data_IF_883004180256
#
_entry.id   IF_883004180256
#
_cell.length_a   1.000
_cell.length_b   1.000
_cell.length_c   1.000
_cell.angle_alpha   90.00
_cell.angle_beta   90.00
_cell.angle_gamma   90.00
#
_symmetry.space_group_name_H-M   'P 1'
#
loop_
_entity.id
_entity.type
_entity.pdbx_description
1 polymer ?
#
# COMPACT_ATOMS: atom_id res chain seq x y z
N UNK A 1 -10.13 -16.73 -4.78
CA UNK A 1 -9.81 -15.32 -5.07
C UNK A 1 -8.78 -15.54 -6.24
N UNK A 2 -8.80 -14.68 -7.15
CA UNK A 2 -7.80 -15.04 -8.43
C UNK A 2 -7.16 -13.80 -8.05
N UNK A 3 -5.83 -14.05 -8.00
CA UNK A 3 -4.63 -13.02 -7.87
C UNK A 3 -4.90 -11.80 -8.98
N UNK A 4 -4.96 -10.23 -8.73
CA UNK A 4 -4.73 -9.67 -9.96
C UNK A 4 -4.00 -9.33 -10.35
N UNK A 5 -2.63 -10.24 -9.35
CA UNK A 5 -1.47 -8.77 -10.02
C UNK A 5 -0.35 -10.28 -10.13
N UNK A 6 -0.52 -11.04 -11.62
CA UNK A 6 0.46 -12.25 -11.82
C UNK A 6 2.05 -11.93 -11.33
N UNK A 7 2.44 -10.40 -11.29
CA UNK A 7 4.03 -10.78 -10.91
C UNK A 7 4.01 -11.11 -9.48
N UNK A 8 3.15 -10.65 -8.83
CA UNK A 8 2.89 -10.73 -7.30
C UNK A 8 3.09 -11.94 -6.92
N UNK A 9 2.38 -12.73 -7.63
CA UNK A 9 2.03 -14.03 -7.88
C UNK A 9 3.02 -14.98 -7.89
N UNK A 10 3.93 -14.69 -8.59
CA UNK A 10 5.21 -15.25 -9.15
C UNK A 10 6.27 -14.97 -8.43
N UNK A 11 6.45 -14.24 -7.71
CA UNK A 11 7.16 -13.52 -6.81
C UNK A 11 6.89 -14.52 -5.07
N UNK A 12 5.59 -14.25 -5.11
CA UNK A 12 5.05 -15.13 -3.70
C UNK A 12 5.48 -16.71 -4.27
N UNK A 13 5.26 -17.39 -5.19
CA UNK A 13 5.51 -18.72 -5.17
C UNK A 13 7.35 -18.60 -5.14
N UNK A 14 8.10 -17.96 -5.88
CA UNK A 14 9.56 -18.26 -5.97
C UNK A 14 10.02 -18.02 -4.70
N UNK A 15 9.49 -16.87 -3.81
CA UNK A 15 10.47 -16.60 -2.99
C UNK A 15 9.89 -17.39 -1.48
N UNK A 16 8.56 -18.14 -1.50
CA UNK A 16 7.73 -17.88 -0.63
C UNK A 16 7.67 -17.51 0.70
N UNK A 17 6.71 -16.20 -0.27
CA UNK A 17 6.42 -14.73 0.51
C UNK A 17 4.50 -14.91 0.55
N UNK A 18 4.42 -15.55 1.66
CA UNK A 18 2.73 -15.45 1.90
C UNK A 18 1.33 -14.77 1.55
N UNK A 19 2.38 -13.45 1.64
CA UNK A 19 1.58 -11.94 1.10
C UNK A 19 2.28 -11.25 0.69
N UNK A 20 1.81 -10.30 0.52
CA UNK A 20 2.33 -8.74 0.08
C UNK A 20 1.24 -7.32 0.46
N UNK A 21 1.60 -6.68 1.77
CA UNK A 21 0.82 -5.43 2.00
C UNK A 21 1.68 -4.58 1.60
N UNK A 22 0.92 -3.40 1.29
CA UNK A 22 1.26 -2.10 1.31
C UNK A 22 0.60 -1.68 2.94
N UNK A 23 1.41 -0.89 3.84
CA UNK A 23 0.83 0.16 4.67
C UNK A 23 0.82 1.82 4.64
N UNK A 24 -0.29 2.22 4.56
CA UNK A 24 0.64 3.84 4.02
C UNK A 24 -1.12 4.58 5.61
N UNK A 25 -0.84 5.94 5.10
CA UNK A 25 -1.93 6.78 5.77
C UNK A 25 -2.55 7.58 5.06
N UNK A 26 -3.87 7.99 4.85
CA UNK A 26 -4.31 9.03 4.03
C UNK A 26 -5.06 10.13 4.93
N UNK A 27 -4.91 11.53 4.89
CA UNK A 27 -5.65 12.62 5.27
C UNK A 27 -6.69 12.86 4.67
N UNK A 28 -7.76 12.79 5.37
CA UNK A 28 -8.98 14.07 5.23
C UNK A 28 -9.04 14.85 5.66
N UNK A 29 -8.81 16.39 5.26
CA UNK A 29 -9.42 17.60 6.32
C UNK A 29 -10.62 17.90 6.05
N UNK A 30 -10.56 18.74 7.10
CA UNK A 30 -12.18 19.63 6.98
C UNK A 30 -12.16 20.29 7.84
N UNK A 31 -13.56 21.48 7.69
CA UNK A 31 -13.44 22.76 8.25
C UNK A 31 -14.13 22.67 9.64
N UNK A 32 -13.34 23.10 10.72
CA UNK A 32 -13.84 22.88 11.74
C UNK A 32 -15.08 23.51 12.74
N UNK A 33 -15.68 24.68 11.63
CA UNK A 33 -16.49 25.85 11.73
C UNK A 33 -18.30 23.96 11.66
N UNK A 34 -17.84 23.14 10.81
CA UNK A 34 -18.79 21.99 10.67
C UNK A 34 -18.58 21.19 11.29
N UNK A 35 -17.30 20.79 12.24
CA UNK A 35 -16.97 19.66 12.75
C UNK A 35 -16.16 19.55 13.47
N UNK A 36 -16.83 20.76 14.67
CA UNK A 36 -16.23 21.10 16.23
C UNK A 36 -15.42 19.87 17.09
N UNK A 37 -15.95 18.86 16.72
CA UNK A 37 -15.19 17.84 17.52
C UNK A 37 -13.72 17.24 16.80
N UNK A 38 -13.23 17.32 15.60
CA UNK A 38 -12.12 17.32 15.22
C UNK A 38 -10.85 17.88 15.42
N UNK A 39 -9.72 17.52 16.25
CA UNK A 39 -8.80 17.92 16.98
C UNK A 39 -7.78 18.91 15.61
N UNK A 40 -7.40 20.33 15.57
CA UNK A 40 -7.07 21.32 14.91
C UNK A 40 -5.59 20.69 14.19
N UNK A 41 -4.53 20.23 13.89
CA UNK A 41 -3.17 20.42 13.19
C UNK A 41 -3.33 21.72 12.66
N UNK A 42 -2.39 22.96 13.33
CA UNK A 42 -2.29 24.01 12.32
C UNK A 42 -3.52 24.82 11.57
N UNK A 43 -4.93 24.96 12.85
CA UNK A 43 -5.73 25.30 12.66
C UNK A 43 -6.72 24.61 11.51
N UNK A 44 -6.65 23.31 11.08
CA UNK A 44 -7.13 22.61 9.95
C UNK A 44 -8.04 20.86 10.95
N UNK A 45 -9.11 21.02 10.69
CA UNK A 45 -9.67 19.67 11.22
C UNK A 45 -8.94 18.78 10.31
N UNK A 46 -9.35 17.13 10.77
CA UNK A 46 -9.04 16.10 10.19
C UNK A 46 -9.45 14.90 11.10
N UNK A 47 -9.02 14.20 10.16
CA UNK A 47 -9.03 12.53 10.63
C UNK A 47 -7.78 12.06 9.91
N UNK A 48 -7.17 10.68 9.95
CA UNK A 48 -6.41 9.69 9.21
C UNK A 48 -6.47 8.93 9.26
N UNK A 49 -6.29 7.56 7.88
CA UNK A 49 -6.81 6.60 7.27
C UNK A 49 -5.52 6.07 7.65
N UNK A 50 -5.38 5.25 8.46
CA UNK A 50 -4.16 4.18 8.56
C UNK A 50 -4.91 3.06 7.89
N UNK A 51 -3.91 2.13 6.82
CA UNK A 51 -4.69 1.31 5.76
C UNK A 51 -3.21 -0.05 5.84
N UNK A 52 -3.57 -1.00 5.83
CA UNK A 52 -3.06 -2.09 5.18
C UNK A 52 -3.35 -2.51 4.56
N UNK A 53 -2.80 -2.31 3.21
CA UNK A 53 -3.47 -2.87 1.76
C UNK A 53 -3.11 -4.57 1.22
N UNK A 54 -3.87 -5.43 0.82
CA UNK A 54 -3.13 -6.50 0.18
C UNK A 54 -2.75 -6.11 -1.37
N UNK A 55 -1.43 -5.92 -1.63
CA UNK A 55 -1.37 -5.96 -3.24
C UNK A 55 -1.49 -7.10 -4.10
N UNK A 56 -2.20 -8.39 -3.32
CA UNK A 56 -2.33 -9.19 -4.66
C UNK A 56 -3.66 -9.57 -5.09
N UNK A 57 -4.63 -9.01 -3.93
CA UNK A 57 -6.15 -8.94 -4.22
C UNK A 57 -6.51 -7.42 -4.25
N UNK A 58 -5.81 -6.98 -4.14
CA UNK A 58 -5.88 -5.32 -4.45
C UNK A 58 -7.39 -4.57 -3.61
N UNK A 59 -7.19 -5.12 -2.25
CA UNK A 59 -8.29 -4.59 -1.02
C UNK A 59 -7.44 -4.30 0.11
N UNK A 60 -8.67 -3.15 0.62
CA UNK A 60 -7.60 -3.04 1.79
C UNK A 60 -8.08 -3.82 2.37
N UNK A 61 -7.23 -4.46 3.73
CA UNK A 61 -7.21 -5.82 4.61
C UNK A 61 -7.43 -5.04 5.85
N UNK A 62 -7.06 -4.02 6.16
CA UNK A 62 -7.85 -3.31 7.60
C UNK A 62 -7.45 -1.55 7.26
N UNK A 63 -8.24 -0.72 8.31
CA UNK A 63 -8.07 0.34 8.44
C UNK A 63 -8.65 0.85 9.61
N UNK A 64 -7.72 2.18 10.21
CA UNK A 64 -7.93 2.28 11.49
C UNK A 64 -8.32 3.85 11.36
N UNK A 65 -8.96 4.25 11.98
CA UNK A 65 -9.15 5.58 11.81
C UNK A 65 -8.99 6.26 12.79
N UNK A 66 -8.16 7.59 12.55
CA UNK A 66 -7.41 8.29 14.43
C UNK A 66 -7.58 10.22 13.88
N UNK A 67 -7.48 10.83 14.69
CA UNK A 67 -7.07 12.13 14.62
C UNK A 67 -6.30 12.25 13.69
N UNK A 68 -5.88 13.40 13.06
CA UNK A 68 -5.22 14.14 11.85
C UNK A 68 -3.79 13.98 12.27
N UNK A 69 -3.30 14.45 14.01
CA UNK A 69 -2.08 14.84 14.76
C UNK A 69 -1.45 13.56 15.13
N UNK A 70 -2.05 12.46 14.71
CA UNK A 70 -1.25 10.89 15.41
C UNK A 70 -0.45 10.73 13.87
N UNK A 71 0.70 10.09 14.47
CA UNK A 71 1.61 9.64 13.72
C UNK A 71 1.65 8.37 13.25
N UNK A 72 1.84 8.08 11.96
CA UNK A 72 1.40 7.04 11.35
C UNK A 72 2.27 5.72 12.12
N UNK A 73 3.78 6.26 12.30
CA UNK A 73 4.23 4.77 13.01
C UNK A 73 3.73 4.58 14.55
N UNK A 74 2.87 5.45 14.73
CA UNK A 74 2.58 4.58 16.52
C UNK A 74 1.75 3.35 16.20
N UNK A 75 0.67 3.12 15.52
CA UNK A 75 0.22 1.70 15.09
C UNK A 75 1.06 0.97 14.75
N UNK A 76 2.05 0.67 14.23
CA UNK A 76 3.20 -0.52 13.89
C UNK A 76 3.38 -1.20 14.40
N UNK A 77 2.94 -0.98 15.87
CA UNK A 77 3.12 -2.46 16.90
C UNK A 77 1.75 -2.98 17.45
N UNK A 78 0.62 -2.72 16.60
CA UNK A 78 -0.60 -2.77 16.54
C UNK A 78 -1.39 -3.61 15.42
N UNK A 79 -0.87 -3.64 14.93
CA UNK A 79 -1.14 -4.37 13.31
C UNK A 79 -0.70 -5.75 13.47
N UNK A 80 -1.86 -6.63 12.27
CA UNK A 80 -1.43 -8.05 12.79
C UNK A 80 -0.90 -8.80 11.58
N UNK A 81 0.75 -8.26 11.95
CA UNK A 81 0.93 -8.86 10.95
C UNK A 81 1.54 -10.71 10.60
N UNK A 82 1.19 -11.12 9.60
CA UNK A 82 1.40 -12.58 9.55
C UNK A 82 3.02 -12.91 9.13
N UNK A 83 2.85 -14.22 9.89
CA UNK A 83 4.36 -15.12 9.29
C UNK A 83 4.32 -15.36 7.92
N UNK A 84 5.31 -14.93 7.19
CA UNK A 84 5.88 -14.99 5.94
C UNK A 84 5.06 -13.82 4.91
N UNK A 85 4.55 -12.96 5.53
CA UNK A 85 3.42 -11.95 4.92
C UNK A 85 5.56 -10.83 4.52
N UNK A 86 5.26 -10.10 3.30
CA UNK A 86 5.97 -8.70 3.20
C UNK A 86 5.23 -7.21 3.44
N UNK A 87 6.09 -6.76 4.24
CA UNK A 87 5.10 -5.19 4.59
C UNK A 87 5.86 -4.57 4.07
N UNK A 88 5.59 -3.16 2.96
CA UNK A 88 6.15 -2.42 2.20
C UNK A 88 5.56 -1.06 2.52
N UNK A 89 6.25 -0.27 3.28
CA UNK A 89 6.27 1.02 3.81
C UNK A 89 6.60 2.22 3.34
N UNK A 90 6.28 3.52 3.61
CA UNK A 90 7.18 4.33 3.51
C UNK A 90 8.60 5.36 4.77
N UNK A 91 9.18 5.91 4.35
CA UNK A 91 9.88 5.27 5.32
C UNK A 91 9.67 6.78 7.24
N UNK A 92 8.50 7.23 6.55
CA UNK A 92 7.49 7.74 7.60
C UNK A 92 7.10 6.59 9.11
N UNK A 93 7.35 5.17 8.61
CA UNK A 93 7.22 4.23 9.25
C UNK A 93 8.60 3.66 9.87
N UNK A 94 9.58 4.25 9.62
CA UNK A 94 10.87 3.88 10.36
C UNK A 94 10.93 4.22 11.29
N UNK A 95 10.47 2.83 12.32
CA UNK A 95 9.97 3.16 13.79
C UNK A 95 11.11 1.43 13.97
N UNK A 96 12.26 1.74 14.88
CA UNK A 96 12.89 0.22 14.52
C UNK A 96 11.95 -0.67 15.66
N UNK A 97 11.66 0.10 16.93
CA UNK A 97 10.48 -1.03 17.41
C UNK A 97 9.21 -1.39 16.85
N UNK A 98 8.73 -0.81 15.72
CA UNK A 98 7.57 -1.46 15.19
C UNK A 98 8.46 -2.29 13.73
N UNK A 99 9.70 -1.93 13.57
CA UNK A 99 9.99 -2.92 12.44
C UNK A 99 10.53 -4.30 13.65
N UNK A 100 10.50 -4.56 14.49
CA UNK A 100 10.89 -5.43 15.19
C UNK A 100 9.65 -6.19 15.44
N UNK A 101 8.61 -5.60 15.76
CA UNK A 101 7.63 -6.22 15.75
C UNK A 101 7.19 -7.48 14.70
N UNK A 102 7.66 -6.89 13.42
CA UNK A 102 7.28 -7.63 12.10
C UNK A 102 8.34 -8.49 12.30
N UNK A 103 9.53 -8.60 12.41
CA UNK A 103 10.52 -9.32 12.36
C UNK A 103 10.36 -10.39 13.98
N UNK A 104 9.90 -10.46 14.87
CA UNK A 104 8.89 -11.46 15.70
C UNK A 104 7.89 -11.80 15.09
N UNK A 105 7.02 -11.57 14.43
CA UNK A 105 5.86 -12.19 13.89
C UNK A 105 6.31 -13.08 12.71
N UNK A 106 7.97 -13.46 12.70
CA UNK A 106 8.53 -14.17 11.58
C UNK A 106 8.03 -13.65 9.88
N UNK A 107 7.65 -12.17 9.84
CA UNK A 107 7.45 -11.47 8.68
C UNK A 107 8.58 -10.30 7.64
N UNK A 108 8.12 -10.29 7.13
CA UNK A 108 9.15 -9.26 6.64
C UNK A 108 8.67 -7.98 6.42
N UNK A 109 9.76 -7.24 5.75
CA UNK A 109 9.55 -5.62 5.10
C UNK A 109 10.29 -4.99 4.52
N UNK A 110 10.09 -4.30 3.57
CA UNK A 110 10.50 -2.86 3.04
C UNK A 110 10.37 -1.84 3.41
N UNK A 111 11.24 -0.53 3.61
CA UNK A 111 11.14 0.68 4.04
C UNK A 111 12.59 1.71 3.66
N UNK A 112 12.11 2.93 3.03
CA UNK A 112 13.12 3.77 2.50
C UNK A 112 13.72 3.92 4.23
N UNK A 113 15.52 3.57 4.55
CA UNK A 113 16.13 4.89 5.62
C UNK A 113 16.15 6.27 5.11
N UNK A 114 15.97 6.43 6.79
CA UNK A 114 16.16 7.97 7.05
C UNK A 114 17.34 8.24 7.08
N UNK A 115 17.86 9.39 6.70
CA UNK A 115 19.53 9.95 6.34
C UNK A 115 19.50 10.13 7.84
N UNK A 116 19.08 10.46 8.76
CA UNK A 116 19.87 10.63 9.90
C UNK A 116 20.21 9.25 10.73
N UNK A 117 19.95 8.26 10.18
CA UNK A 117 20.00 6.93 10.97
C UNK A 117 21.72 6.76 10.52
N UNK A 118 22.08 6.23 11.81
CA UNK A 118 23.75 5.61 11.98
C UNK A 118 23.51 4.53 12.04
N UNK A 119 24.55 3.30 11.00
CA UNK A 119 24.61 2.24 10.94
C UNK A 119 26.37 1.90 10.70
N UNK A 120 26.77 0.65 11.47
CA UNK A 120 28.25 0.30 10.84
C UNK A 120 27.55 -1.02 9.44
N UNK A 121 28.47 -0.96 8.83
CA UNK A 121 28.51 -2.24 7.31
C UNK A 121 28.95 -3.15 8.11
N UNK A 122 28.18 -4.22 8.11
CA UNK A 122 29.24 -5.58 8.78
C UNK A 122 29.76 -6.31 7.35
N UNK A 123 28.99 -5.98 6.32
CA UNK A 123 29.47 -7.12 5.16
C UNK A 123 28.95 -6.34 3.94
N UNK A 124 29.69 -6.34 2.96
CA UNK A 124 29.43 -5.87 1.53
C UNK A 124 29.27 -6.95 0.77
N UNK A 125 27.85 -7.33 0.66
CA UNK A 125 27.39 -8.18 -0.53
C UNK A 125 27.22 -7.87 -1.53
N UNK A 126 27.51 -6.82 -2.43
CA UNK A 126 27.20 -6.30 -3.80
C UNK A 126 27.98 -6.96 -4.73
N UNK A 127 26.78 -7.97 -5.94
CA UNK A 127 28.07 -8.70 -6.95
C UNK A 127 27.88 -7.97 -7.54
N UNK A 128 28.92 -8.47 -8.57
CA UNK A 128 29.45 -8.03 -10.12
C UNK A 128 28.48 -8.05 -10.77
N UNK A 129 27.37 -9.33 -10.95
CA UNK A 129 26.91 -9.64 -11.52
C UNK A 129 25.36 -8.96 -11.56
N UNK A 130 24.97 -7.85 -10.46
CA UNK A 130 23.65 -7.88 -10.52
C UNK A 130 23.87 -6.48 -11.72
N UNK A 131 22.22 -6.13 -11.73
CA UNK A 131 21.73 -5.40 -12.38
C UNK A 131 22.41 -3.70 -12.14
N UNK A 132 23.04 -2.78 -13.04
CA UNK A 132 23.27 -2.09 -12.95
C UNK A 132 23.01 -0.66 -12.31
N UNK A 133 21.86 -0.99 -11.84
CA UNK A 133 21.02 -0.28 -10.99
C UNK A 133 21.09 -0.40 -9.64
N UNK A 134 21.48 -1.48 -9.67
CA UNK A 134 21.72 -2.05 -8.13
C UNK A 134 23.46 -1.55 -7.76
N UNK A 135 23.51 -0.45 -6.86
CA UNK A 135 24.44 0.01 -6.49
C UNK A 135 25.40 -0.33 -5.12
N UNK A 136 24.55 -0.79 -4.47
CA UNK A 136 25.06 -1.48 -2.91
C UNK A 136 24.03 -2.10 -2.64
N UNK A 137 24.47 -3.81 -1.59
CA UNK A 137 23.57 -4.56 -1.42
C UNK A 137 24.73 -5.01 0.10
N UNK A 138 24.03 -4.68 1.11
CA UNK A 138 25.20 -4.63 2.60
C UNK A 138 24.25 -5.06 3.68
N UNK A 139 24.91 -6.14 4.40
CA UNK A 139 24.76 -6.14 5.82
C UNK A 139 25.19 -5.29 7.01
N UNK A 140 24.12 -4.76 7.75
CA UNK A 140 24.37 -3.23 8.72
C UNK A 140 23.66 -3.65 10.08
N UNK A 141 24.20 -3.07 10.54
CA UNK A 141 23.87 -3.40 12.13
C UNK A 141 23.72 -1.63 12.51
N UNK A 142 22.26 -1.14 13.41
CA UNK A 142 22.16 0.17 14.05
C UNK A 142 23.62 0.42 14.81
N UNK A 143 24.04 1.44 15.41
CA UNK A 143 24.85 1.79 15.99
C UNK A 143 24.54 2.87 17.02
N UNK A 144 23.16 3.39 17.21
CA UNK A 144 23.24 4.15 17.92
C UNK A 144 22.25 3.06 19.22
N UNK A 145 22.48 4.13 20.51
CA UNK A 145 21.72 2.78 21.39
C UNK A 145 20.22 2.68 21.52
N UNK A 146 19.41 3.91 21.31
CA UNK A 146 17.98 3.63 20.95
C UNK A 146 17.55 2.57 19.75
N UNK A 147 18.53 3.17 18.36
CA UNK A 147 17.68 2.10 17.44
C UNK A 147 18.28 0.49 17.86
N UNK A 148 19.65 0.62 18.47
CA UNK A 148 19.73 -1.19 18.14
C UNK A 148 18.98 -1.30 19.28
N UNK A 149 18.74 -0.88 20.43
CA UNK A 149 17.70 -1.63 21.13
C UNK A 149 16.50 -1.73 20.89
N UNK A 150 15.97 -0.86 19.78
CA UNK A 150 14.49 -1.07 19.18
C UNK A 150 14.03 -2.45 18.18
N UNK A 151 15.92 -2.26 17.29
CA UNK A 151 16.22 -3.61 16.40
C UNK A 151 17.46 -4.79 16.56
N UNK A 152 17.87 -5.45 17.55
CA UNK A 152 18.53 -5.69 17.42
C UNK A 152 19.58 -6.62 17.06
N UNK A 153 19.11 -6.60 15.96
CA UNK A 153 19.55 -7.52 14.53
C UNK A 153 20.25 -7.18 13.50
N UNK A 154 21.06 -8.13 12.69
CA UNK A 154 21.46 -7.30 11.89
C UNK A 154 19.99 -7.49 10.87
N UNK A 155 20.18 -5.73 9.78
CA UNK A 155 19.51 -5.72 8.72
C UNK A 155 20.21 -5.91 7.24
N UNK A 156 19.81 -5.44 6.34
CA UNK A 156 20.33 -5.53 4.88
C UNK A 156 19.85 -4.30 4.66
N UNK A 157 20.98 -3.58 3.50
CA UNK A 157 20.69 -2.52 3.06
C UNK A 157 20.34 -2.39 1.36
N UNK A 158 19.83 -2.24 0.50
CA UNK A 158 19.93 -2.04 -0.73
C UNK A 158 20.00 -0.48 -1.00
N UNK A 159 21.00 -0.72 -1.98
CA UNK A 159 20.88 0.88 -2.89
C UNK A 159 20.50 0.79 -3.96
N UNK A 160 19.58 1.33 -4.59
CA UNK A 160 18.62 0.97 -5.83
C UNK A 160 18.97 2.58 -6.54
N UNK A 161 19.58 2.69 -7.93
CA UNK A 161 19.44 3.65 -9.19
C UNK A 161 18.02 3.78 -9.38
N UNK A 162 17.29 4.64 -8.76
CA UNK A 162 15.46 5.41 -9.57
C UNK A 162 16.00 5.87 -10.37
N UNK A 163 15.54 5.17 -12.12
CA UNK A 163 15.51 6.32 -13.27
C UNK A 163 14.89 7.17 -13.42
N UNK A 164 13.95 6.73 -12.68
CA UNK A 164 12.67 7.67 -13.09
C UNK A 164 12.72 8.89 -12.08
N UNK A 165 13.28 8.81 -11.12
CA UNK A 165 13.70 9.89 -10.21
C UNK A 165 14.90 10.60 -10.04
N UNK A 166 15.92 10.02 -11.15
CA UNK A 166 17.96 10.53 -10.98
C UNK A 166 18.25 10.87 -9.81
N UNK A 167 18.07 9.65 -9.11
CA UNK A 167 18.58 9.72 -7.81
C UNK A 167 18.60 8.10 -7.21
N UNK A 168 19.57 7.65 -6.28
CA UNK A 168 19.58 6.77 -5.46
C UNK A 168 18.85 6.79 -4.24
N UNK A 169 18.12 5.33 -4.14
CA UNK A 169 17.21 5.49 -2.80
C UNK A 169 18.23 3.86 -2.05
N UNK A 170 17.52 4.20 -0.53
CA UNK A 170 18.29 3.22 -0.01
C UNK A 170 17.07 2.16 0.98
N UNK A 171 17.09 1.18 0.70
CA UNK A 171 15.99 0.32 1.31
C UNK A 171 16.77 -0.86 2.20
N UNK A 172 15.85 -0.50 3.51
CA UNK A 172 15.94 -1.21 4.58
C UNK A 172 15.03 -2.72 4.70
N UNK A 173 15.57 -3.75 5.03
CA UNK A 173 14.61 -4.67 5.01
C UNK A 173 15.30 -6.25 5.56
N UNK A 174 14.82 -6.83 6.50
CA UNK A 174 14.88 -8.06 7.02
C UNK A 174 14.96 -9.33 6.24
N UNK A 175 14.80 -9.32 4.96
CA UNK A 175 14.67 -10.36 4.11
C UNK A 175 16.01 -10.42 2.63
N UNK A 176 16.97 -11.04 3.34
CA UNK A 176 18.45 -11.55 3.16
C UNK A 176 18.33 -12.50 2.02
N UNK A 177 17.04 -13.12 1.44
CA UNK A 177 16.52 -14.10 0.39
C UNK A 177 16.54 -13.52 -1.07
N UNK A 178 15.53 -12.60 -0.94
CA UNK A 178 15.09 -11.82 -2.46
C UNK A 178 16.70 -11.46 -2.31
N UNK A 179 16.63 -11.25 -4.03
CA UNK A 179 17.31 -10.21 -5.38
C UNK A 179 17.40 -9.02 -4.96
N UNK A 180 18.24 -8.26 -5.06
CA UNK A 180 18.29 -6.64 -4.27
C UNK A 180 17.43 -6.22 -5.60
N UNK A 181 17.43 -6.22 -6.95
CA UNK A 181 16.44 -5.73 -7.23
C UNK A 181 15.19 -5.85 -7.15
N UNK A 182 14.78 -7.11 -6.87
CA UNK A 182 13.64 -7.02 -6.45
C UNK A 182 13.05 -6.22 -5.03
N UNK A 183 13.73 -6.19 -4.03
CA UNK A 183 13.47 -5.22 -3.38
C UNK A 183 13.24 -3.95 -3.71
N UNK A 184 13.98 -3.40 -4.77
CA UNK A 184 13.19 -2.34 -5.23
C UNK A 184 12.03 -2.34 -6.04
N UNK A 185 12.01 -3.32 -6.79
CA UNK A 185 11.00 -3.62 -7.54
C UNK A 185 9.59 -3.36 -6.86
N UNK A 186 9.69 -4.47 -5.62
CA UNK A 186 8.20 -4.79 -4.58
C UNK A 186 8.41 -3.35 -3.77
N UNK A 187 9.14 -2.14 -3.89
CA UNK A 187 8.89 -1.15 -3.25
C UNK A 187 7.98 -0.07 -4.56
N UNK A 188 8.15 -0.56 -5.65
CA UNK A 188 7.22 0.37 -6.29
C UNK A 188 5.64 -0.08 -6.60
N UNK A 189 5.78 -0.68 -6.18
CA UNK A 189 3.96 -1.74 -5.75
C UNK A 189 3.29 -0.65 -4.07
N UNK A 190 4.06 -0.28 -3.34
CA UNK A 190 3.96 -0.14 -2.64
C UNK A 190 2.76 1.70 -3.16
N UNK A 191 2.96 2.01 -4.29
CA UNK A 191 2.31 3.34 -5.21
C UNK A 191 0.92 2.67 -4.78
N UNK A 192 0.39 1.77 -5.14
CA UNK A 192 -0.97 1.01 -5.13
C UNK A 192 -1.60 1.28 -4.25
N UNK A 193 -1.63 1.48 -3.23
CA UNK A 193 -2.58 1.77 -1.74
C UNK A 193 -2.35 3.61 -1.70
N UNK A 194 -1.67 4.51 -2.65
CA UNK A 194 -2.05 5.69 -2.96
C UNK A 194 -3.06 5.92 -4.03
N UNK A 195 -2.72 5.24 -5.13
CA UNK A 195 -3.97 4.75 -6.22
C UNK A 195 -5.40 4.39 -5.49
N UNK A 196 -5.17 3.64 -4.83
CA UNK A 196 -6.69 3.00 -3.83
C UNK A 196 -6.79 4.60 -2.81
N UNK A 197 -6.17 4.62 -1.87
CA UNK A 197 -6.44 6.16 -1.28
C UNK A 197 -7.50 7.63 -2.64
N UNK A 198 -6.97 7.60 -3.39
CA UNK A 198 -6.83 8.81 -4.67
C UNK A 198 -8.79 8.12 -4.89
N UNK A 199 -8.88 6.91 -5.36
CA UNK A 199 -10.02 6.64 -5.72
C UNK A 199 -11.03 6.21 -4.67
N UNK A 200 -11.11 5.97 -3.92
CA UNK A 200 -12.15 6.25 -2.63
C UNK A 200 -12.51 7.38 -2.17
N UNK A 201 -11.40 8.37 -2.64
CA UNK A 201 -11.50 10.17 -2.17
C UNK A 201 -12.44 10.46 -3.20
N UNK A 202 -12.58 10.24 -4.54
CA UNK A 202 -12.72 11.04 -5.39
C UNK A 202 -13.90 9.93 -6.11
N UNK A 203 -14.57 8.37 -5.83
CA UNK A 203 -15.59 8.11 -6.07
C UNK A 203 -16.44 7.59 -4.89
N UNK A 204 -16.17 7.40 -3.55
CA UNK A 204 -17.23 6.99 -2.63
C UNK A 204 -17.38 8.52 -2.15
N UNK A 205 -16.81 9.84 -2.42
CA UNK A 205 -16.70 10.68 -1.38
C UNK A 205 -16.70 10.73 0.03
N UNK A 206 -15.94 10.49 0.60
CA UNK A 206 -14.84 10.46 1.58
C UNK A 206 -14.46 11.81 2.12
N UNK A 207 -14.46 12.64 0.85
CA UNK A 207 -14.13 14.56 1.44
C UNK A 207 -15.37 15.28 1.38
N UNK A 208 -16.65 14.76 1.65
CA UNK A 208 -18.18 15.21 1.91
C UNK A 208 -18.52 14.64 2.68
N UNK A 209 -18.90 14.44 3.88
CA UNK A 209 -19.55 13.99 4.54
C UNK A 209 -21.59 14.38 5.12
N UNK A 210 -22.31 13.71 4.81
CA UNK A 210 -23.56 13.74 4.96
C UNK A 210 -23.92 14.03 6.78
N UNK A 211 -23.26 13.51 7.84
CA UNK A 211 -23.61 14.03 8.79
C UNK A 211 -22.14 15.00 9.31
N UNK A 212 -22.12 15.57 11.03
CA UNK A 212 -21.31 15.73 11.06
C UNK A 212 -20.54 15.52 12.69
N UNK A 213 -21.31 14.63 12.55
CA UNK A 213 -20.86 13.95 14.23
C UNK A 213 -19.79 13.07 13.91
N UNK A 214 -18.63 12.49 15.07
CA UNK A 214 -17.45 11.65 14.36
C UNK A 214 -17.77 10.42 14.06
N UNK A 215 -19.11 9.69 14.76
CA UNK A 215 -19.84 9.01 14.80
C UNK A 215 -20.48 8.57 12.87
N UNK A 216 -20.94 9.77 12.48
CA UNK A 216 -21.36 9.74 11.38
C UNK A 216 -20.49 9.37 10.04
N UNK A 217 -19.66 10.31 10.03
CA UNK A 217 -18.23 10.47 9.68
C UNK A 217 -17.54 8.80 9.33
N UNK A 218 -17.51 7.99 10.79
CA UNK A 218 -17.12 7.11 10.37
C UNK A 218 -17.45 6.06 9.86
N UNK A 219 -18.87 5.94 10.05
CA UNK A 219 -19.44 5.26 9.44
C UNK A 219 -19.86 5.28 7.70
N UNK A 220 -19.44 6.43 7.46
CA UNK A 220 -19.47 6.72 5.93
C UNK A 220 -18.27 6.10 5.80
N UNK A 221 -17.18 6.48 6.03
CA UNK A 221 -15.92 5.91 5.59
C UNK A 221 -16.07 4.29 5.69
N UNK A 222 -16.15 3.57 6.60
CA UNK A 222 -16.23 2.36 6.69
C UNK A 222 -17.11 1.76 5.44
N UNK A 223 -18.21 2.07 5.61
CA UNK A 223 -19.38 2.29 4.65
C UNK A 223 -18.41 2.30 3.24
N UNK A 224 -17.73 3.18 2.94
CA UNK A 224 -17.43 3.78 1.44
C UNK A 224 -15.82 2.36 1.47
N UNK A 225 -15.53 1.85 2.52
CA UNK A 225 -14.77 0.98 2.27
C UNK A 225 -15.05 -0.67 2.41
N UNK A 226 -16.37 -0.78 2.59
CA UNK A 226 -17.01 -1.79 1.91
C UNK A 226 -17.61 -1.61 1.14
N UNK A 227 -17.74 -0.39 0.60
CA UNK A 227 -18.62 -0.87 -0.83
C UNK A 227 -17.38 -0.71 -2.27
N UNK A 228 -16.37 -0.50 -1.88
CA UNK A 228 -14.54 -0.96 -2.29
C UNK A 228 -14.93 -2.41 -2.68
N UNK A 229 -14.69 -3.02 -1.37
CA UNK A 229 -14.78 -4.00 -0.86
C UNK A 229 -15.51 -5.62 -1.88
N UNK A 230 -16.66 -5.15 -2.19
CA UNK A 230 -17.49 -5.44 -2.25
C UNK A 230 -17.26 -5.41 -4.13
N UNK A 231 -17.34 -4.46 -4.54
CA UNK A 231 -17.21 -3.80 -6.47
C UNK A 231 -16.28 -4.54 -6.53
N UNK A 232 -15.10 -5.18 -5.64
CA UNK A 232 -13.93 -5.44 -6.30
C UNK A 232 -14.01 -7.17 -5.77
N UNK A 233 -14.74 -7.51 -5.52
CA UNK A 233 -14.72 -8.79 -5.41
C UNK A 233 -16.02 -9.48 -5.92
N UNK A 234 -16.79 -8.34 -6.49
CA UNK A 234 -17.75 -8.62 -7.55
C UNK A 234 -17.04 -8.46 -9.13
N UNK A 235 -16.38 -7.81 -9.30
CA UNK A 235 -15.62 -7.77 -10.33
C UNK A 235 -14.77 -8.87 -10.67
N UNK A 236 -13.72 -9.51 -9.39
CA UNK A 236 -13.20 -10.79 -9.49
C UNK A 236 -14.16 -11.49 -9.92
N UNK A 237 -14.93 -12.16 -9.27
CA UNK A 237 -16.15 -13.11 -9.40
C UNK A 237 -16.40 -13.14 -11.18
N UNK A 238 -16.98 -12.16 -11.73
CA UNK A 238 -17.50 -11.79 -12.90
C UNK A 238 -15.95 -12.00 -13.99
N UNK A 239 -14.79 -12.17 -13.53
CA UNK A 239 -14.05 -11.87 -14.75
C UNK A 239 -13.90 -10.57 -15.63
N UNK A 240 -14.26 -9.75 -14.69
CA UNK A 240 -14.32 -8.55 -14.92
C UNK A 240 -12.55 -7.82 -15.15
N UNK A 241 -12.03 -7.39 -16.87
CA UNK A 241 -10.92 -6.79 -16.97
C UNK A 241 -10.34 -5.22 -16.74
N UNK A 242 -11.72 -4.74 -17.03
CA UNK A 242 -11.56 -3.24 -17.14
C UNK A 242 -11.49 -2.87 -15.83
N UNK A 243 -11.70 -1.08 -15.70
CA UNK A 243 -11.47 0.05 -14.32
C UNK A 243 -12.16 -0.83 -13.44
N UNK A 244 -12.02 -0.37 -12.32
CA UNK A 244 -13.04 -0.65 -11.09
C UNK A 244 -14.01 0.19 -10.80
N UNK A 245 -13.61 1.72 -11.38
CA UNK A 245 -14.68 2.63 -11.47
C UNK A 245 -16.01 2.35 -13.05
N UNK A 246 -15.39 2.02 -14.03
CA UNK A 246 -16.55 1.44 -15.05
C UNK A 246 -17.37 0.20 -14.49
N UNK A 247 -16.85 -0.39 -13.76
CA UNK A 247 -17.31 -1.90 -13.14
C UNK A 247 -18.56 -1.23 -12.57
N UNK A 248 -17.93 -0.17 -11.31
CA UNK A 248 -19.03 0.22 -10.69
C UNK A 248 -20.34 1.22 -11.45
N UNK A 249 -20.13 1.55 -12.26
CA UNK A 249 -21.31 2.47 -13.21
C UNK A 249 -21.93 1.67 -13.71
N UNK A 250 -21.48 0.35 -14.38
CA UNK A 250 -22.36 -0.97 -14.77
C UNK A 250 -23.05 -1.49 -13.79
N UNK A 251 -22.70 -1.43 -12.52
CA UNK A 251 -23.39 -1.85 -11.72
C UNK A 251 -24.56 -0.85 -11.09
N UNK A 252 -24.38 0.67 -11.31
CA UNK A 252 -25.42 1.62 -11.15
C UNK A 252 -26.47 1.63 -12.25
N UNK A 253 -25.65 1.57 -13.52
CA UNK A 253 -26.61 1.43 -14.74
C UNK A 253 -27.61 -0.14 -14.12
N UNK A 254 -27.28 -0.68 -14.17
CA UNK A 254 -27.95 -2.49 -13.87
C UNK A 254 -28.87 -2.17 -12.62
N UNK A 255 -28.45 -1.63 -11.38
CA UNK A 255 -29.42 -1.72 -10.22
C UNK A 255 -30.81 -0.95 -11.36
N UNK A 256 -30.38 0.56 -11.92
CA UNK A 256 -31.85 1.51 -12.41
C UNK A 256 -32.29 0.86 -13.75
N UNK A 257 -31.83 0.69 -14.75
CA UNK A 257 -32.21 -0.22 -16.12
C UNK A 257 -32.91 -1.43 -16.07
N UNK A 258 -32.79 -2.19 -15.05
CA UNK A 258 -33.01 -3.74 -14.82
C UNK A 258 -32.04 -4.19 -15.93
N UNK A 259 -31.33 -4.04 -16.47
CA UNK A 259 -30.13 -5.04 -17.24
C UNK A 259 -29.10 -5.52 -16.79
N UNK A 260 -28.96 -7.09 -17.04
CA UNK A 260 -27.94 -7.58 -16.44
C UNK A 260 -26.35 -7.16 -16.17
N UNK A 261 -25.96 -7.20 -15.41
CA UNK A 261 -24.41 -6.54 -15.51
C UNK A 261 -22.95 -7.76 -16.52
N UNK A 262 -23.82 -8.75 -16.93
CA UNK A 262 -23.31 -9.62 -17.59
C UNK A 262 -23.51 -9.34 -18.78
N UNK A 263 -24.49 -8.82 -19.25
CA UNK A 263 -24.90 -8.10 -20.82
C UNK A 263 -23.85 -6.79 -20.74
N UNK A 264 -23.92 -6.06 -19.56
CA UNK A 264 -22.71 -4.84 -19.65
C UNK A 264 -21.41 -4.99 -19.91
N UNK A 265 -21.35 -6.19 -19.18
CA UNK A 265 -19.48 -6.55 -19.20
C UNK A 265 -19.14 -7.16 -20.77
N UNK A 266 -19.59 -7.98 -21.39
CA UNK A 266 -19.66 -8.65 -22.33
C UNK A 266 -19.60 -7.80 -23.80
N UNK A 267 -20.20 -6.72 -23.75
CA UNK A 267 -20.59 -5.38 -24.29
C UNK A 267 -19.60 -4.69 -24.73
N UNK A 268 -19.21 -4.17 -23.11
CA UNK A 268 -18.00 -3.57 -23.23
C UNK A 268 -16.86 -4.23 -23.14
N UNK A 269 -16.41 -5.26 -23.02
CA UNK A 269 -15.44 -6.18 -23.66
C UNK A 269 -14.65 -6.37 -24.99
N UNK A 270 -16.18 -6.91 -25.65
CA UNK A 270 -16.62 -6.74 -27.32
C UNK A 270 -15.62 -5.67 -27.83
N UNK A 271 -16.51 -3.97 -27.62
CA UNK A 271 -15.96 -3.02 -27.98
C UNK A 271 -14.35 -2.76 -27.54
N UNK A 272 -13.90 -3.14 -26.76
CA UNK A 272 -12.43 -2.61 -26.34
C UNK A 272 -11.56 -3.65 -27.04
N UNK A 273 -12.09 -4.74 -27.36
CA UNK A 273 -11.23 -5.60 -28.38
C UNK A 273 -11.45 -5.15 -29.63
N UNK A 274 -12.34 -4.18 -30.30
CA UNK A 274 -12.45 -3.77 -31.76
C UNK A 274 -11.50 -2.46 -31.32
N UNK A 275 -11.36 -1.74 -30.53
CA UNK A 275 -10.85 -0.68 -30.92
C UNK A 275 -8.71 -0.83 -30.42
N UNK A 276 -8.54 -2.23 -30.56
CA UNK A 276 -7.11 -2.59 -30.00
C UNK A 276 -6.57 -1.69 -28.90
N UNK A 277 -7.62 -1.28 -27.66
CA UNK A 277 -6.82 -0.51 -26.41
C UNK A 277 -6.17 -1.83 -25.65
N UNK A 278 -5.37 -1.68 -24.92
CA UNK A 278 -5.03 -2.34 -24.37
C UNK A 278 -5.65 -1.97 -22.98
N UNK A 279 -6.24 -3.56 -22.53
CA UNK A 279 -7.78 -3.40 -21.42
C UNK A 279 -7.13 -2.97 -20.05
N UNK A 280 -5.92 -2.41 -19.71
CA UNK A 280 -5.44 -1.76 -18.28
C UNK A 280 -4.18 -0.91 -19.03
N UNK A 281 -4.91 0.43 -18.29
CA UNK A 281 -3.93 1.56 -18.26
C UNK A 281 -3.02 0.66 -17.39
N UNK A 282 -1.57 0.95 -18.41
CA UNK A 282 -0.18 0.35 -17.81
C UNK A 282 -0.17 1.33 -16.02
N UNK A 283 -0.22 0.38 -14.80
CA UNK A 283 -0.05 1.09 -13.93
C UNK A 283 1.21 1.90 -13.60
N UNK A 284 1.95 2.68 -14.97
CA UNK A 284 3.19 3.12 -15.25
C UNK A 284 2.76 4.57 -16.05
N UNK A 285 1.91 4.75 -16.56
CA UNK A 285 1.30 6.21 -17.15
C UNK A 285 0.90 7.14 -16.41
N UNK A 286 1.73 7.24 -15.13
CA UNK A 286 1.79 8.41 -14.54
C UNK A 286 3.13 9.20 -14.13
#
# INVERSE_FOLDING_TARGET
IKFRNPQLEELSVSFSISGFFAIDSSSVKFDLSRYPWSVPQQGVGGIKLHTMYDLLREVPRMCLITGHEERDQTFMEDYPYEKGCLYIMDKAYMKTKGLFTIEEAKAFFIVPIKRNVKYLVLKDDTKHDNPIEVMADRTIEFTSRWAKAGYPKNLRLVTYYVEEKGKAMQFLTNNFKLPAEKVALLYKYRWNIEVFFKWIKQHLRINSFYGTSANAMMIQIYTAFTAYCILALAADAMSYKGSLYDFANMISVSLTEKVYVRDLIDRYQEMSEDKGDPLLPSLFDF
#
